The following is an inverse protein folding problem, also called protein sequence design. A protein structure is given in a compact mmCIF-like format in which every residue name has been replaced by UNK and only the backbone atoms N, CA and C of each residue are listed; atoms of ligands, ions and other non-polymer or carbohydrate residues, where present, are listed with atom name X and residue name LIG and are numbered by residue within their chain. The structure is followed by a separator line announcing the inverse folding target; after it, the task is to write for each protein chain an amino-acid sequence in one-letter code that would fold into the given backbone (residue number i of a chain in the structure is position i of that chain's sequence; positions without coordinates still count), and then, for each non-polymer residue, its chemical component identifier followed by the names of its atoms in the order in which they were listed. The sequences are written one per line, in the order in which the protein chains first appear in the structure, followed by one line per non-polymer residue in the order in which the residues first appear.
data_IF_881194176580
#
_entry.id   IF_881194176580
#
_cell.length_a   1.000
_cell.length_b   1.000
_cell.length_c   1.000
_cell.angle_alpha   90.00
_cell.angle_beta   90.00
_cell.angle_gamma   90.00
#
_symmetry.space_group_name_H-M   'P 1'
#
loop_
_entity.id
_entity.type
_entity.pdbx_description
1 polymer ?
#
# COMPACT_ATOMS: atom_id res chain seq x y z
N UNK A 1 17.67 -17.90 -19.49
CA UNK A 1 16.92 -16.93 -19.11
C UNK A 1 16.70 -16.43 -17.77
N UNK A 2 17.16 -15.12 -17.38
CA UNK A 2 16.88 -14.97 -15.87
C UNK A 2 15.66 -13.98 -15.99
N UNK A 3 14.98 -14.03 -15.35
CA UNK A 3 13.76 -13.84 -15.08
C UNK A 3 14.31 -12.72 -13.87
N UNK A 4 13.81 -11.26 -14.07
CA UNK A 4 13.55 -9.67 -13.51
C UNK A 4 12.77 -10.31 -12.66
N UNK A 5 13.27 -10.43 -11.04
CA UNK A 5 12.29 -9.47 -9.81
C UNK A 5 11.12 -8.59 -9.87
N UNK A 6 9.77 -9.08 -10.05
CA UNK A 6 8.88 -8.21 -10.18
C UNK A 6 9.00 -7.29 -8.59
N UNK A 7 8.85 -6.33 -8.63
CA UNK A 7 8.61 -5.83 -7.65
C UNK A 7 7.79 -5.71 -6.67
N UNK A 8 7.79 -5.91 -5.09
CA UNK A 8 6.37 -6.08 -4.19
C UNK A 8 5.65 -4.98 -4.01
N UNK A 9 4.55 -4.74 -4.09
CA UNK A 9 3.59 -3.92 -3.79
C UNK A 9 4.06 -2.74 -2.70
N UNK A 10 4.78 -3.24 -1.76
CA UNK A 10 5.43 -2.19 -0.83
C UNK A 10 6.35 -1.85 -1.83
N UNK A 11 7.41 -1.97 -2.42
CA UNK A 11 8.13 -1.09 -3.09
C UNK A 11 7.65 -0.50 -4.32
N UNK A 12 6.92 -0.57 -4.72
CA UNK A 12 5.99 -0.14 -5.84
C UNK A 12 5.66 0.82 -5.40
N UNK A 13 4.72 1.12 -3.49
CA UNK A 13 4.01 1.91 -3.11
C UNK A 13 5.30 2.99 -2.99
N UNK A 14 6.34 2.52 -1.87
CA UNK A 14 7.73 3.60 -1.96
C UNK A 14 8.35 4.08 -3.33
N UNK A 15 8.26 3.59 -4.20
CA UNK A 15 8.86 4.39 -5.41
C UNK A 15 7.74 5.36 -5.77
N UNK A 16 6.51 5.12 -6.09
CA UNK A 16 5.37 6.24 -6.34
C UNK A 16 5.29 7.32 -5.38
N UNK A 17 5.58 7.03 -3.87
CA UNK A 17 6.11 8.43 -2.88
C UNK A 17 6.94 9.08 -3.25
N UNK A 18 7.92 8.18 -3.52
CA UNK A 18 9.01 9.28 -3.95
C UNK A 18 9.20 9.87 -4.90
N UNK A 19 8.42 9.53 -5.94
CA UNK A 19 8.30 10.08 -7.50
C UNK A 19 7.42 11.43 -7.36
N UNK A 20 6.01 11.24 -6.33
CA UNK A 20 5.36 12.13 -6.01
C UNK A 20 5.68 13.49 -5.54
N UNK A 21 6.85 13.15 -4.50
CA UNK A 21 7.70 14.31 -3.98
C UNK A 21 8.70 14.72 -4.55
N UNK A 22 9.30 13.87 -5.42
CA UNK A 22 10.17 14.78 -6.41
C UNK A 22 9.62 15.89 -7.75
N UNK A 23 8.17 15.47 -7.38
CA UNK A 23 7.40 15.68 -8.91
C UNK A 23 6.80 17.34 -7.64
N UNK A 24 6.25 17.19 -6.75
CA UNK A 24 6.10 18.33 -6.21
C UNK A 24 7.50 19.35 -5.77
N UNK A 25 8.68 18.61 -5.06
CA UNK A 25 9.63 19.58 -5.44
C UNK A 25 10.09 20.30 -6.67
N UNK A 26 9.85 19.43 -8.06
CA UNK A 26 10.33 20.06 -9.18
C UNK A 26 8.99 21.13 -9.32
N UNK A 27 8.43 20.83 -9.10
CA UNK A 27 6.64 21.80 -10.10
C UNK A 27 6.55 22.93 -9.01
N UNK A 28 7.48 23.23 -7.67
CA UNK A 28 7.42 24.45 -6.95
C UNK A 28 8.47 24.93 -6.40
N UNK A 29 9.37 25.76 -6.94
CA UNK A 29 10.83 25.91 -6.61
C UNK A 29 10.48 26.95 -5.44
N UNK A 30 11.77 26.06 -4.35
CA UNK A 30 11.86 27.01 -3.13
C UNK A 30 13.42 27.49 -3.42
N UNK A 31 14.02 29.05 -3.25
CA UNK A 31 15.48 29.28 -3.21
C UNK A 31 15.87 29.24 -1.56
N UNK A 32 15.53 28.84 -0.16
CA UNK A 32 16.13 29.03 0.88
C UNK A 32 16.54 27.55 1.30
N UNK A 33 17.58 26.96 1.40
CA UNK A 33 17.90 25.80 1.80
C UNK A 33 17.75 25.27 2.65
N UNK A 34 17.01 25.83 3.92
CA UNK A 34 16.22 25.82 5.03
C UNK A 34 15.21 25.36 4.70
N UNK A 35 14.07 26.10 4.17
CA UNK A 35 12.93 25.72 3.67
C UNK A 35 12.70 24.28 3.14
N UNK A 36 13.73 24.14 2.25
CA UNK A 36 13.64 23.21 1.50
C UNK A 36 13.80 21.51 1.46
N UNK A 37 14.76 21.50 2.93
CA UNK A 37 14.88 20.56 4.02
C UNK A 37 13.72 20.34 4.75
N UNK A 38 13.01 21.57 5.39
CA UNK A 38 11.63 21.40 5.96
C UNK A 38 10.68 20.91 5.02
N UNK A 39 10.36 21.31 4.08
CA UNK A 39 9.83 21.17 2.88
C UNK A 39 9.76 19.66 2.89
N UNK A 40 10.83 19.00 2.44
CA UNK A 40 11.58 17.47 2.47
C UNK A 40 10.90 16.53 3.74
N UNK A 41 11.19 16.77 4.97
CA UNK A 41 11.04 16.60 6.02
C UNK A 41 9.10 16.54 6.31
N UNK A 42 8.79 17.49 5.66
CA UNK A 42 7.05 17.46 6.16
C UNK A 42 6.76 16.76 4.74
N UNK A 43 6.96 16.09 3.52
CA UNK A 43 6.57 15.32 2.86
C UNK A 43 6.66 14.09 3.30
N UNK A 44 7.76 13.74 3.78
CA UNK A 44 8.48 12.80 4.72
C UNK A 44 7.37 12.43 5.25
N UNK A 45 6.59 12.95 6.31
CA UNK A 45 5.48 12.19 7.19
C UNK A 45 4.44 11.58 6.95
N UNK A 46 4.13 10.53 7.31
CA UNK A 46 2.79 9.91 6.84
C UNK A 46 1.50 10.58 6.64
N UNK A 47 0.48 10.55 6.06
CA UNK A 47 -0.47 11.27 6.44
C UNK A 47 -0.45 12.23 5.31
N UNK A 48 1.10 13.40 5.18
CA UNK A 48 0.69 13.93 4.49
C UNK A 48 0.79 14.14 2.77
N UNK A 49 1.24 13.08 2.24
CA UNK A 49 0.85 12.79 0.76
C UNK A 49 0.90 11.55 0.57
N UNK A 50 1.05 10.44 1.58
CA UNK A 50 1.00 9.05 1.56
C UNK A 50 0.39 8.67 3.13
N UNK A 51 0.03 7.51 2.45
CA UNK A 51 -0.63 6.73 3.97
C UNK A 51 -0.27 4.86 4.09
N UNK A 52 0.26 4.40 4.87
CA UNK A 52 0.65 3.17 5.04
C UNK A 52 -0.67 1.91 4.11
N UNK A 53 -0.34 1.50 3.58
CA UNK A 53 -1.74 0.75 2.98
C UNK A 53 -2.38 -0.34 4.24
N UNK A 54 -3.65 -0.08 4.52
CA UNK A 54 -4.12 -0.91 5.67
C UNK A 54 -4.11 -2.59 4.76
N UNK A 55 -3.97 -3.43 5.07
CA UNK A 55 -5.02 -4.29 4.57
C UNK A 55 -5.89 -5.26 5.81
N UNK A 56 -7.13 -4.80 4.50
CA UNK A 56 -8.04 -5.24 4.86
C UNK A 56 -8.12 -7.26 4.64
N UNK A 57 -7.25 -8.17 5.71
CA UNK A 57 -7.68 -9.58 5.46
C UNK A 57 -9.13 -9.85 6.25
N UNK A 58 -9.78 -9.65 5.14
CA UNK A 58 -11.09 -10.89 5.04
C UNK A 58 -10.72 -11.55 6.40
N UNK A 59 -11.57 -11.83 7.00
CA UNK A 59 -11.07 -13.37 8.34
C UNK A 59 -11.19 -14.25 7.46
N UNK A 60 -10.11 -15.02 7.17
CA UNK A 60 -9.98 -16.68 6.76
C UNK A 60 -11.62 -17.18 7.16
N UNK A 61 -12.73 -17.58 6.03
CA UNK A 61 -13.42 -18.11 6.51
C UNK A 61 -13.14 -19.60 7.38
N UNK A 62 -13.72 -19.34 8.30
CA UNK A 62 -13.47 -20.35 9.10
C UNK A 62 -14.34 -21.89 8.04
N UNK A 63 -14.06 -22.74 8.06
CA UNK A 63 -14.45 -23.45 7.20
C UNK A 63 -15.61 -24.25 7.88
N UNK A 64 -16.49 -24.02 7.92
CA UNK A 64 -18.08 -24.94 8.22
C UNK A 64 -17.63 -26.53 8.51
N UNK A 65 -18.88 -26.99 8.65
CA UNK A 65 -18.99 -28.27 8.77
C UNK A 65 -18.53 -29.22 7.18
N UNK A 66 -18.51 -29.94 6.93
CA UNK A 66 -18.81 -30.74 5.87
C UNK A 66 -19.70 -30.80 5.38
N UNK A 67 -20.47 -30.68 3.78
CA UNK A 67 -21.22 -30.94 3.19
C UNK A 67 -22.12 -32.40 3.84
N UNK A 68 -21.38 -33.11 4.13
CA UNK A 68 -21.59 -34.53 4.69
C UNK A 68 -22.60 -34.73 6.10
N UNK A 69 -21.66 -33.98 6.77
CA UNK A 69 -22.28 -33.15 8.47
C UNK A 69 -23.58 -32.48 8.05
N UNK A 70 -23.95 -32.54 7.17
CA UNK A 70 -25.02 -31.24 7.26
C UNK A 70 -26.29 -32.65 7.11
N UNK A 71 -27.36 -32.08 8.28
CA UNK A 71 -28.39 -33.11 8.54
C UNK A 71 -29.10 -32.55 7.44
N UNK A 72 -28.99 -32.84 6.17
CA UNK A 72 -30.03 -32.06 5.64
C UNK A 72 -31.32 -33.80 5.32
N UNK A 73 -32.66 -33.26 5.01
CA UNK A 73 -33.57 -34.03 4.92
C UNK A 73 -33.07 -34.75 3.67
N UNK A 74 -33.58 -36.08 3.24
CA UNK A 74 -33.86 -36.65 1.94
C UNK A 74 -35.00 -36.57 1.06
N UNK A 75 -34.29 -36.01 -0.09
CA UNK A 75 -35.22 -35.53 -0.95
C UNK A 75 -36.57 -36.33 -1.05
N UNK A 76 -37.34 -35.50 -1.22
CA UNK A 76 -38.95 -36.39 -1.70
C UNK A 76 -39.17 -36.97 -2.97
#
# INVERSE_FOLDING_TARGET
MTVTPQPTIGQTIQEMRTALREYIEATYHIGHPSIVERRRSLLDQSGVISQEAYLESTPRYVPGPRFSDLRLPSSA
#
